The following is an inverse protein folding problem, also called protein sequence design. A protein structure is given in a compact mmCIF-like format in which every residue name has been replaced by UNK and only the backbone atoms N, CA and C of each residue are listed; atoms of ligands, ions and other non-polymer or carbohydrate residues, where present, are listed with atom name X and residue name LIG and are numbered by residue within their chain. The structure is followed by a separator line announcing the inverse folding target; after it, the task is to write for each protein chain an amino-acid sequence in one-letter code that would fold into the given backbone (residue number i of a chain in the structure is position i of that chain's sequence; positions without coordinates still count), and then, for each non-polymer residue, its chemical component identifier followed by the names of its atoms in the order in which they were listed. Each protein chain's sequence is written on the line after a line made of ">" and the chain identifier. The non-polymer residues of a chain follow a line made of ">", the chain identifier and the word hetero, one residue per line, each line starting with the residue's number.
data_IF_987981585537
#
_entry.id   IF_987981585537
#
_cell.length_a   1.000
_cell.length_b   1.000
_cell.length_c   1.000
_cell.angle_alpha   90.00
_cell.angle_beta   90.00
_cell.angle_gamma   90.00
#
_symmetry.space_group_name_H-M   'P 1'
#
loop_
_entity.id
_entity.type
_entity.pdbx_description
1 polymer ?
#
# COMPACT_ATOMS: atom_id res chain seq x y z
N UNK A 1 34.60 23.86 8.78
CA UNK A 1 33.33 24.31 8.94
C UNK A 1 32.55 22.98 8.54
N UNK A 2 31.85 22.57 10.28
CA UNK A 2 30.65 21.52 10.57
C UNK A 2 29.36 21.56 9.73
N UNK A 3 28.87 21.22 8.98
CA UNK A 3 27.63 21.23 7.98
C UNK A 3 26.41 20.89 9.09
N UNK A 4 25.82 22.06 9.21
CA UNK A 4 24.50 21.85 10.28
C UNK A 4 23.60 21.04 9.78
N UNK A 5 23.88 20.53 8.29
CA UNK A 5 23.23 19.65 7.85
C UNK A 5 22.63 17.92 8.32
N UNK A 6 23.85 17.83 9.30
CA UNK A 6 24.23 16.45 9.68
C UNK A 6 23.24 16.51 11.02
N UNK A 7 22.58 17.41 11.30
CA UNK A 7 22.25 17.44 12.98
C UNK A 7 20.47 17.12 12.71
N UNK A 8 20.65 16.28 14.34
CA UNK A 8 18.51 15.86 14.29
C UNK A 8 18.28 16.49 15.82
N UNK A 9 17.93 17.50 16.15
CA UNK A 9 17.42 17.84 17.06
C UNK A 9 16.08 16.89 17.92
N UNK A 10 15.77 16.58 18.82
CA UNK A 10 14.77 16.52 19.86
C UNK A 10 14.38 17.05 21.08
N UNK A 11 12.85 17.17 21.23
CA UNK A 11 12.99 17.52 22.74
C UNK A 11 11.31 17.14 22.98
N UNK A 12 11.50 16.28 24.53
CA UNK A 12 9.64 16.41 25.44
C UNK A 12 9.85 17.25 26.00
N UNK A 13 8.73 17.67 26.10
CA UNK A 13 8.18 18.65 26.99
C UNK A 13 7.14 18.24 27.41
N UNK A 14 6.26 18.62 28.65
CA UNK A 14 5.36 18.24 29.33
C UNK A 14 5.08 17.28 30.56
N UNK A 15 6.10 16.88 30.76
CA UNK A 15 5.82 15.89 32.19
C UNK A 15 6.96 15.92 32.98
N UNK A 16 6.95 15.62 34.13
CA UNK A 16 8.05 15.60 35.26
C UNK A 16 8.91 14.51 35.05
N UNK A 17 8.31 13.64 34.52
CA UNK A 17 9.63 12.42 34.42
C UNK A 17 8.92 11.52 33.23
N UNK A 18 10.17 11.24 32.08
CA UNK A 18 9.48 10.85 31.10
C UNK A 18 10.37 9.24 30.96
N UNK A 19 9.84 8.21 31.10
CA UNK A 19 10.36 6.96 30.47
C UNK A 19 11.74 6.73 29.76
N UNK A 20 12.83 6.19 30.41
CA UNK A 20 13.83 6.27 29.23
C UNK A 20 13.44 5.36 28.45
N UNK A 21 12.71 4.33 28.32
CA UNK A 21 11.87 2.95 27.39
C UNK A 21 11.36 3.98 26.32
N UNK A 22 10.46 4.99 26.81
CA UNK A 22 9.86 5.93 25.78
C UNK A 22 11.11 6.61 24.83
N UNK A 23 11.90 7.29 25.33
CA UNK A 23 13.29 7.75 24.41
C UNK A 23 14.08 7.19 23.78
N UNK A 24 14.15 5.81 24.34
CA UNK A 24 14.78 4.72 23.34
C UNK A 24 13.87 4.49 22.07
N UNK A 25 12.75 3.60 22.32
CA UNK A 25 11.62 3.93 21.65
C UNK A 25 11.71 5.05 19.99
N UNK A 26 11.64 6.12 20.82
CA UNK A 26 11.49 6.94 20.12
C UNK A 26 12.47 7.51 19.07
N UNK A 27 14.14 7.21 19.42
CA UNK A 27 15.01 7.31 18.90
C UNK A 27 15.21 5.78 17.50
N UNK A 28 14.82 4.98 18.35
CA UNK A 28 14.57 3.69 16.95
C UNK A 28 13.84 3.78 16.45
N UNK A 29 12.95 4.69 16.55
CA UNK A 29 11.52 5.03 15.41
C UNK A 29 12.16 5.96 14.33
N UNK A 30 13.06 7.14 14.74
CA UNK A 30 13.42 8.20 14.26
C UNK A 30 15.04 7.45 13.29
N UNK A 31 15.83 6.41 13.97
CA UNK A 31 16.50 5.68 13.27
C UNK A 31 16.23 4.65 12.05
N UNK A 32 15.01 4.06 12.11
CA UNK A 32 14.39 3.19 11.58
C UNK A 32 13.51 4.14 10.08
N UNK A 33 13.16 5.65 10.34
CA UNK A 33 13.05 6.11 8.88
C UNK A 33 14.00 7.02 8.51
N UNK A 34 15.09 7.12 8.88
CA UNK A 34 16.33 7.53 8.18
C UNK A 34 17.04 6.44 7.28
N UNK A 35 16.82 5.14 7.95
CA UNK A 35 17.57 4.02 7.33
C UNK A 35 16.82 3.68 6.21
N UNK A 36 15.00 3.83 6.56
CA UNK A 36 14.22 3.47 4.82
C UNK A 36 14.22 4.09 3.96
N UNK A 37 14.27 5.44 3.88
CA UNK A 37 14.69 6.81 3.51
C UNK A 37 16.49 6.49 2.27
N UNK A 38 17.22 6.23 3.66
CA UNK A 38 18.48 5.66 2.72
C UNK A 38 18.71 4.39 1.76
N UNK A 39 18.07 3.89 2.49
CA UNK A 39 17.92 2.26 1.46
C UNK A 39 17.07 2.49 0.32
N UNK A 40 15.92 3.63 0.30
CA UNK A 40 15.19 3.96 -0.95
C UNK A 40 16.14 4.70 -2.05
N UNK A 41 16.80 5.78 -1.39
CA UNK A 41 17.87 6.62 -1.79
C UNK A 41 19.04 5.82 -2.96
N UNK A 42 19.32 4.58 -2.32
CA UNK A 42 20.13 3.61 -2.84
C UNK A 42 19.94 2.82 -3.72
N UNK A 43 18.67 2.79 -4.21
CA UNK A 43 17.49 2.11 -5.39
C UNK A 43 17.46 0.36 -5.09
N UNK A 44 17.80 0.31 -3.46
CA UNK A 44 17.62 -1.03 -3.31
C UNK A 44 16.07 -1.52 -3.36
N UNK A 45 15.97 -2.61 -3.63
CA UNK A 45 14.52 -3.24 -3.56
C UNK A 45 13.49 -3.49 -2.22
N UNK A 46 12.25 -3.14 -1.71
CA UNK A 46 11.73 -3.91 -0.53
C UNK A 46 11.78 -5.00 -0.32
N UNK A 47 12.37 -5.06 0.93
CA UNK A 47 12.35 -6.11 2.10
C UNK A 47 11.18 -6.26 2.23
N UNK A 48 10.50 -7.77 3.31
CA UNK A 48 9.42 -7.81 4.06
C UNK A 48 10.25 -7.49 4.97
N UNK A 49 11.50 -8.40 5.58
CA UNK A 49 11.80 -8.39 7.11
C UNK A 49 13.36 -8.87 6.38
N UNK A 50 14.57 -8.47 7.25
CA UNK A 50 15.60 -8.68 6.97
C UNK A 50 16.64 -6.77 7.51
N UNK A 51 17.94 -7.15 7.41
CA UNK A 51 18.57 -6.31 8.13
C UNK A 51 18.80 -4.99 6.75
N UNK A 52 19.01 -4.04 7.51
CA UNK A 52 19.58 -3.05 6.31
C UNK A 52 20.51 -3.15 6.12
N UNK A 53 21.36 -2.66 4.84
CA UNK A 53 22.10 -3.09 4.25
C UNK A 53 23.55 -2.15 5.00
N UNK A 54 24.75 -2.74 5.25
CA UNK A 54 26.25 -2.25 5.67
C UNK A 54 26.04 -0.38 5.36
N UNK A 55 25.59 -0.48 3.99
CA UNK A 55 26.22 1.05 3.48
C UNK A 55 25.23 1.63 4.06
N UNK A 56 23.83 1.23 3.96
CA UNK A 56 23.14 2.43 4.81
C UNK A 56 22.95 2.79 6.34
N UNK A 57 23.39 1.72 7.43
CA UNK A 57 23.72 1.69 8.25
C UNK A 57 24.52 2.85 8.60
N UNK A 58 26.15 2.33 7.85
CA UNK A 58 27.45 3.22 8.16
C UNK A 58 26.85 4.86 7.47
N UNK A 59 25.90 4.87 7.26
CA UNK A 59 26.11 6.31 6.09
C UNK A 59 24.77 7.22 6.78
N UNK A 60 23.64 6.62 7.34
CA UNK A 60 22.39 6.82 7.73
C UNK A 60 22.57 6.70 9.78
N UNK A 61 23.37 6.27 10.50
CA UNK A 61 23.22 5.46 11.61
C UNK A 61 22.96 7.55 12.68
N UNK A 62 22.43 7.56 13.55
CA UNK A 62 22.62 8.73 14.30
C UNK A 62 23.35 8.36 15.43
N UNK A 63 24.28 9.24 15.93
CA UNK A 63 25.11 9.21 17.09
C UNK A 63 24.30 10.43 18.16
N UNK A 64 24.43 10.15 18.92
CA UNK A 64 23.79 10.97 20.22
C UNK A 64 25.54 11.99 20.47
N UNK A 65 24.91 13.15 20.42
CA UNK A 65 26.03 14.13 20.46
C UNK A 65 26.26 15.01 21.89
N UNK A 66 24.82 15.13 22.21
CA UNK A 66 24.14 15.84 23.53
C UNK A 66 23.04 15.18 24.22
N UNK A 67 22.89 15.18 25.22
CA UNK A 67 21.51 14.40 26.02
C UNK A 67 22.01 15.39 27.83
N UNK A 68 20.48 16.20 27.37
CA UNK A 68 19.84 17.01 28.88
C UNK A 68 18.72 15.76 29.20
N UNK A 69 18.76 15.63 30.34
CA UNK A 69 17.81 14.39 31.10
C UNK A 69 16.84 14.94 31.73
N UNK A 70 17.14 16.54 32.68
CA UNK A 70 16.67 16.98 33.36
C UNK A 70 14.84 17.42 32.63
N UNK A 71 14.99 17.75 31.16
CA UNK A 71 13.70 17.86 30.31
C UNK A 71 14.26 17.12 29.00
N UNK A 72 14.22 16.06 28.40
CA UNK A 72 14.34 15.10 27.27
C UNK A 72 15.31 15.86 26.38
N UNK A 73 16.31 16.29 26.09
CA UNK A 73 16.63 17.17 24.99
C UNK A 73 18.16 16.27 24.52
N UNK A 74 17.48 16.14 23.16
CA UNK A 74 18.45 15.14 22.79
C UNK A 74 19.15 15.81 21.13
N UNK A 75 20.31 15.80 21.36
CA UNK A 75 21.36 16.45 19.86
C UNK A 75 21.92 15.01 19.23
N UNK A 76 21.38 14.78 18.01
CA UNK A 76 22.27 13.39 17.38
C UNK A 76 22.85 13.78 16.28
N UNK A 77 23.23 13.40 15.33
CA UNK A 77 24.15 13.35 14.08
C UNK A 77 24.51 12.29 13.68
N UNK A 78 24.50 12.25 11.75
CA UNK A 78 24.64 10.92 11.36
C UNK A 78 26.29 11.08 11.54
N UNK A 79 26.91 9.56 11.66
CA UNK A 79 28.07 9.38 11.96
C UNK A 79 29.02 9.57 10.95
N UNK A 80 30.18 10.53 11.40
CA UNK A 80 31.44 10.84 10.23
C UNK A 80 32.06 10.12 9.29
N UNK A 81 31.81 9.29 9.02
CA UNK A 81 32.23 7.71 8.00
C UNK A 81 31.93 8.86 6.10
N UNK A 82 30.92 9.81 6.07
CA UNK A 82 31.03 10.82 5.31
C UNK A 82 31.58 11.78 4.54
N UNK A 83 31.87 11.61 3.08
CA UNK A 83 32.66 12.54 2.72
C UNK A 83 31.81 12.42 1.68
N UNK A 84 31.34 13.97 1.12
CA UNK A 84 30.58 14.35 -0.26
C UNK A 84 31.17 15.05 -1.10
N UNK A 85 31.37 15.02 -2.30
CA UNK A 85 31.74 15.97 -2.91
C UNK A 85 31.44 17.73 -2.96
N UNK A 86 32.34 18.70 -3.29
CA UNK A 86 31.59 19.90 -3.11
C UNK A 86 30.69 20.64 -3.03
N UNK A 87 29.56 20.75 -2.52
CA UNK A 87 27.95 21.32 -2.84
C UNK A 87 27.12 20.05 -3.33
N UNK A 88 27.50 18.88 -2.67
CA UNK A 88 26.78 17.76 -3.04
C UNK A 88 26.57 17.06 -1.63
N UNK A 89 25.20 16.95 -1.06
CA UNK A 89 24.20 16.38 0.12
C UNK A 89 25.18 15.29 0.14
N UNK A 90 25.24 14.18 1.54
CA UNK A 90 25.53 12.75 1.37
C UNK A 90 24.87 12.00 1.38
N UNK A 91 24.26 10.70 1.74
CA UNK A 91 23.06 9.42 1.67
C UNK A 91 22.31 9.83 2.86
N UNK A 92 23.54 10.49 3.99
CA UNK A 92 22.36 10.77 5.44
C UNK A 92 21.88 12.11 5.43
N UNK A 93 22.85 13.29 5.04
CA UNK A 93 21.66 14.47 4.86
C UNK A 93 20.61 14.38 3.98
N UNK A 94 20.59 13.65 2.92
CA UNK A 94 19.75 13.82 1.79
C UNK A 94 18.16 12.81 2.64
N UNK A 95 18.68 12.00 3.42
CA UNK A 95 17.82 11.08 4.22
C UNK A 95 17.40 12.05 5.44
N UNK A 96 18.04 13.12 6.20
CA UNK A 96 17.79 13.95 7.09
C UNK A 96 16.33 15.04 6.29
N UNK A 97 16.97 15.67 5.18
CA UNK A 97 16.33 16.57 4.10
C UNK A 97 14.98 15.78 3.87
N UNK A 98 14.66 14.63 3.37
CA UNK A 98 13.64 13.89 2.92
C UNK A 98 12.46 13.75 4.08
N UNK A 99 13.25 13.13 5.32
CA UNK A 99 12.59 12.68 6.68
C UNK A 99 12.06 13.88 7.31
N UNK A 100 12.71 15.40 6.67
CA UNK A 100 12.29 17.19 6.96
C UNK A 100 11.09 17.14 6.21
N UNK A 101 11.16 17.08 4.87
CA UNK A 101 10.33 17.07 3.97
C UNK A 101 9.19 16.27 4.24
N UNK A 102 8.60 15.23 4.43
CA UNK A 102 7.88 13.93 4.87
C UNK A 102 7.22 14.79 6.19
N UNK A 103 7.66 15.55 7.24
CA UNK A 103 7.53 15.64 8.29
C UNK A 103 6.55 17.46 8.12
N UNK A 104 7.01 17.81 7.33
CA UNK A 104 6.38 19.57 7.19
C UNK A 104 4.75 19.35 6.19
N UNK A 105 5.10 18.45 5.74
CA UNK A 105 4.06 17.91 4.23
C UNK A 105 3.14 17.10 5.34
N UNK A 106 3.53 16.64 6.61
CA UNK A 106 1.99 16.18 7.38
C UNK A 106 1.72 17.36 8.16
N UNK A 107 2.78 17.74 8.53
CA UNK A 107 2.66 18.78 9.91
C UNK A 107 1.87 20.01 9.37
N UNK A 108 1.98 20.87 8.26
CA UNK A 108 1.83 21.80 7.96
C UNK A 108 0.70 21.68 6.37
N UNK A 109 0.74 20.96 5.92
CA UNK A 109 -0.15 20.35 4.67
C UNK A 109 -0.59 19.40 5.16
N UNK A 110 -0.93 18.58 5.84
CA UNK A 110 -2.03 17.95 6.23
C UNK A 110 -3.55 18.87 6.55
N UNK A 111 -3.32 19.94 6.35
CA UNK A 111 -5.17 20.29 6.08
C UNK A 111 -5.62 20.65 4.85
N UNK A 112 -4.99 19.71 3.80
CA UNK A 112 -5.04 19.75 2.62
C UNK A 112 -6.61 18.72 2.55
N UNK A 113 -7.83 18.98 1.79
CA UNK A 113 -9.00 18.60 2.30
C UNK A 113 -9.26 17.38 1.31
N UNK A 114 -7.97 17.16 0.67
CA UNK A 114 -8.15 15.85 -0.20
C UNK A 114 -6.71 14.76 -0.06
N UNK A 115 -7.09 13.98 0.90
CA UNK A 115 -6.32 12.71 1.38
C UNK A 115 -5.46 12.09 -0.26
N UNK A 116 -5.80 11.68 -1.41
CA UNK A 116 -5.43 11.93 -2.53
C UNK A 116 -3.59 13.11 -2.95
N UNK A 117 -4.54 14.04 -3.03
CA UNK A 117 -3.17 15.09 -3.13
C UNK A 117 -1.76 15.28 -1.99
N UNK A 118 -2.54 15.20 -0.80
CA UNK A 118 -1.05 14.38 0.42
C UNK A 118 -0.65 13.11 0.02
N UNK A 119 -1.34 12.28 -0.74
CA UNK A 119 -0.66 10.69 -0.38
C UNK A 119 0.56 11.21 -1.78
N UNK A 120 -0.23 11.54 -3.17
CA UNK A 120 0.67 11.81 -4.25
C UNK A 120 2.25 13.06 -3.58
N UNK A 121 2.04 14.01 -3.00
CA UNK A 121 3.23 14.39 -2.27
C UNK A 121 4.14 13.83 -1.93
N UNK A 122 3.75 12.89 -1.06
CA UNK A 122 4.35 11.91 -0.43
C UNK A 122 5.39 10.56 -1.01
N UNK A 123 4.39 10.53 -2.02
CA UNK A 123 4.72 9.77 -3.04
C UNK A 123 5.87 10.20 -4.15
N UNK A 124 5.64 11.66 -4.40
CA UNK A 124 6.83 12.33 -5.10
C UNK A 124 8.10 11.98 -4.14
N UNK A 125 8.45 11.79 -2.80
CA UNK A 125 9.48 12.00 -2.15
C UNK A 125 9.70 10.25 -2.27
N UNK A 126 9.01 9.72 -1.94
CA UNK A 126 9.45 7.98 -1.83
C UNK A 126 8.36 7.71 -2.71
N UNK A 127 8.89 7.45 -4.04
CA UNK A 127 8.07 6.73 -5.24
C UNK A 127 8.14 5.00 -4.84
N UNK A 128 7.88 4.40 -3.91
CA UNK A 128 7.55 3.57 -3.19
C UNK A 128 6.43 3.26 -2.44
N UNK A 129 5.23 2.42 -2.62
CA UNK A 129 4.30 2.41 -1.79
C UNK A 129 4.42 1.51 -0.53
N UNK A 130 5.20 0.60 -0.78
CA UNK A 130 5.68 -0.04 0.95
C UNK A 130 6.81 0.57 1.75
N UNK A 131 7.50 1.21 0.76
CA UNK A 131 8.46 2.03 1.59
C UNK A 131 7.58 3.48 2.51
N UNK A 132 6.97 3.72 1.91
CA UNK A 132 6.46 5.10 1.91
C UNK A 132 5.38 4.86 3.22
N UNK A 133 4.36 3.53 3.02
CA UNK A 133 3.99 2.71 4.63
C UNK A 133 4.52 2.56 5.24
N UNK A 134 5.48 1.79 4.76
CA UNK A 134 6.92 1.80 6.30
C UNK A 134 7.01 2.74 6.96
N UNK A 135 7.63 3.85 6.31
CA UNK A 135 7.92 5.06 7.04
C UNK A 135 6.55 5.71 7.96
N UNK A 136 5.67 5.58 7.21
CA UNK A 136 4.71 6.53 7.57
C UNK A 136 3.83 5.75 8.97
N UNK A 137 4.13 4.53 9.36
CA UNK A 137 3.99 3.20 10.99
C UNK A 137 5.16 3.74 11.42
N UNK A 138 5.87 4.12 11.43
CA UNK A 138 7.27 4.80 12.49
C UNK A 138 7.10 6.10 12.85
N UNK A 139 6.69 7.21 11.48
CA UNK A 139 5.90 8.17 11.89
C UNK A 139 4.78 8.40 13.14
N UNK A 140 3.75 7.42 12.90
CA UNK A 140 2.58 7.33 13.79
C UNK A 140 2.79 6.91 14.92
N UNK A 141 4.11 5.96 15.11
CA UNK A 141 4.61 5.23 16.19
C UNK A 141 5.19 6.54 17.52
N UNK A 142 5.63 7.87 16.83
CA UNK A 142 6.40 8.56 17.61
C UNK A 142 5.12 9.68 17.71
N UNK A 143 3.97 9.37 16.68
CA UNK A 143 3.44 10.92 16.99
C UNK A 143 2.69 10.65 18.27
N UNK A 144 2.49 11.82 18.86
CA UNK A 144 1.79 12.05 20.17
C UNK A 144 0.12 11.77 20.01
N UNK A 145 -0.54 11.75 20.74
CA UNK A 145 -1.86 10.82 20.64
C UNK A 145 -2.87 12.01 21.13
N UNK A 146 -4.01 12.62 21.14
CA UNK A 146 -4.78 13.69 21.22
C UNK A 146 -4.91 13.59 22.74
N UNK A 147 -4.77 12.19 23.67
CA UNK A 147 -5.12 12.91 25.15
C UNK A 147 -3.60 12.88 26.05
N UNK A 148 -2.33 12.70 25.13
CA UNK A 148 -1.06 12.91 25.59
C UNK A 148 -1.07 14.46 25.89
N UNK A 149 -0.03 14.66 27.30
CA UNK A 149 -0.01 15.71 27.28
C UNK A 149 1.10 15.85 27.19
N UNK A 150 2.04 15.65 26.15
CA UNK A 150 3.87 15.34 26.02
C UNK A 150 3.87 16.38 24.98
N UNK A 151 4.83 17.54 24.46
CA UNK A 151 4.74 18.16 23.56
C UNK A 151 6.31 17.81 22.72
N UNK A 152 5.81 16.70 21.33
CA UNK A 152 6.91 16.57 21.11
C UNK A 152 7.40 17.22 19.96
N UNK A 153 8.90 17.62 19.95
CA UNK A 153 9.42 18.58 18.78
C UNK A 153 10.78 17.92 18.43
N UNK A 154 10.85 18.18 17.27
CA UNK A 154 11.87 17.54 16.06
C UNK A 154 12.67 18.99 15.01
N UNK A 155 13.63 18.83 14.87
CA UNK A 155 14.33 19.47 14.57
C UNK A 155 15.43 18.62 13.28
N UNK A 156 15.51 19.10 11.88
CA UNK A 156 16.00 18.19 11.08
C UNK A 156 16.74 19.05 10.53
N UNK A 157 18.23 19.33 10.79
CA UNK A 157 19.39 19.95 10.18
C UNK A 157 19.37 21.73 10.34
N UNK A 158 19.16 22.12 9.46
CA UNK A 158 19.30 24.19 9.08
C UNK A 158 17.60 24.30 9.94
N UNK A 159 16.33 23.27 9.45
CA UNK A 159 15.48 24.13 9.30
C UNK A 159 14.61 24.44 11.05
N UNK A 160 13.36 25.38 10.83
CA UNK A 160 12.84 25.39 11.90
C UNK A 160 12.44 24.40 13.08
N UNK A 161 12.10 24.19 14.46
CA UNK A 161 12.01 23.32 15.26
C UNK A 161 10.39 23.04 15.12
N UNK A 162 9.90 21.59 15.06
CA UNK A 162 8.73 21.37 14.61
C UNK A 162 8.08 20.55 15.38
N UNK A 163 7.21 21.15 16.46
CA UNK A 163 6.08 20.83 17.01
C UNK A 163 5.06 19.80 16.65
N UNK A 164 4.73 18.42 16.71
CA UNK A 164 4.51 17.52 16.47
C UNK A 164 2.99 17.83 17.26
N UNK A 165 1.78 18.56 16.16
CA UNK A 165 0.23 18.72 16.62
C UNK A 165 -0.37 17.04 16.94
N UNK A 166 -0.83 16.75 17.83
CA UNK A 166 -1.22 15.52 18.46
C UNK A 166 -2.76 15.43 17.55
N UNK A 167 -3.14 16.14 16.92
CA UNK A 167 -4.38 16.24 15.85
C UNK A 167 -4.33 15.49 14.37
N UNK A 168 -3.09 15.62 13.93
CA UNK A 168 -1.84 15.31 12.91
C UNK A 168 -2.34 13.84 12.43
N UNK A 169 -2.55 13.07 13.97
CA UNK A 169 -1.85 11.27 13.66
C UNK A 169 -2.90 10.61 13.47
N UNK A 170 -4.25 11.68 13.04
CA UNK A 170 -5.61 10.46 12.45
C UNK A 170 -5.13 11.18 10.90
N UNK A 171 -4.32 12.01 10.44
CA UNK A 171 -4.59 11.83 9.12
C UNK A 171 -3.09 11.17 8.85
N UNK A 172 -2.26 10.39 9.86
CA UNK A 172 -1.17 9.63 9.09
C UNK A 172 -1.89 8.20 9.17
N UNK A 173 -2.75 7.71 9.80
CA UNK A 173 -3.31 6.97 10.59
C UNK A 173 -4.57 6.79 8.95
N UNK A 174 -4.97 7.90 8.46
CA UNK A 174 -6.08 7.78 7.28
C UNK A 174 -5.13 7.30 5.39
N UNK A 175 -3.68 8.23 6.20
CA UNK A 175 -3.17 7.71 4.85
C UNK A 175 -2.33 6.27 4.65
N UNK A 176 -2.36 5.38 6.33
CA UNK A 176 -2.18 3.91 6.56
C UNK A 176 -3.13 3.12 6.19
N UNK A 177 -4.63 3.69 6.14
CA UNK A 177 -5.59 3.01 6.11
C UNK A 177 -5.81 2.39 4.38
N UNK A 178 -5.60 1.70 3.70
CA UNK A 178 -5.45 0.66 2.39
C UNK A 178 -6.84 0.85 2.26
N UNK A 179 -7.25 1.66 0.98
CA UNK A 179 -8.53 1.75 0.61
C UNK A 179 -8.47 1.33 -0.07
N UNK A 180 -9.20 -0.03 -0.43
CA UNK A 180 -8.55 -1.41 -1.39
C UNK A 180 -8.64 -0.27 -2.65
N UNK A 181 -7.66 -0.50 -3.76
CA UNK A 181 -7.43 -0.07 -4.75
C UNK A 181 -8.55 -0.72 -5.61
N UNK A 182 -9.25 0.10 -6.32
CA UNK A 182 -10.27 -0.38 -7.63
C UNK A 182 -9.41 -1.04 -8.47
N UNK A 183 -9.48 -2.22 -9.36
CA UNK A 183 -8.65 -3.10 -10.10
C UNK A 183 -10.04 -3.09 -10.95
N UNK A 184 -9.15 -3.85 -12.59
CA UNK A 184 -9.98 -4.00 -13.48
C UNK A 184 -9.59 -5.74 -12.89
N UNK A 185 -10.39 -6.58 -13.36
CA UNK A 185 -10.49 -8.20 -13.27
C UNK A 185 -11.49 -8.68 -14.47
N UNK A 186 -11.28 -9.51 -14.92
CA UNK A 186 -11.43 -10.67 -15.63
C UNK A 186 -11.86 -11.81 -15.12
N UNK A 187 -13.37 -12.38 -15.39
CA UNK A 187 -13.64 -13.44 -14.31
C UNK A 187 -14.55 -14.37 -15.66
N UNK A 188 -14.34 -15.16 -15.68
CA UNK A 188 -15.13 -16.57 -16.22
C UNK A 188 -15.77 -17.61 -15.47
N UNK A 189 -17.23 -17.61 -15.70
CA UNK A 189 -17.55 -18.54 -14.81
C UNK A 189 -19.60 -18.51 -15.11
N UNK A 190 -19.95 -19.50 -14.82
CA UNK A 190 -21.61 -19.46 -15.36
C UNK A 190 -22.30 -18.50 -14.41
N UNK A 191 -23.22 -17.93 -15.29
CA UNK A 191 -24.25 -16.88 -14.11
C UNK A 191 -25.10 -17.19 -13.25
N UNK A 192 -25.21 -17.00 -12.17
CA UNK A 192 -26.34 -17.18 -11.36
C UNK A 192 -26.96 -16.87 -10.78
N UNK A 193 -28.26 -16.75 -10.25
CA UNK A 193 -28.93 -15.56 -8.72
C UNK A 193 -28.61 -14.78 -9.29
N UNK A 194 -29.76 -14.36 -10.02
CA UNK A 194 -30.01 -12.32 -10.39
C UNK A 194 -31.00 -12.21 -9.74
N UNK A 195 -30.66 -10.80 -8.93
CA UNK A 195 -31.19 -10.00 -8.39
C UNK A 195 -31.95 -8.62 -9.27
N UNK A 196 -32.75 -8.15 -10.09
CA UNK A 196 -33.70 -7.37 -10.67
C UNK A 196 -33.84 -5.99 -9.51
N UNK A 197 -33.79 -6.14 -8.13
CA UNK A 197 -34.21 -5.36 -7.45
C UNK A 197 -33.36 -3.88 -7.53
N UNK A 198 -33.24 -3.06 -6.61
CA UNK A 198 -33.05 -1.57 -6.22
C UNK A 198 -31.23 -1.66 -6.25
N UNK A 199 -30.74 -3.01 -5.82
CA UNK A 199 -29.46 -3.57 -6.07
C UNK A 199 -28.96 -4.01 -7.10
N UNK A 200 -29.95 -4.66 -7.91
CA UNK A 200 -29.33 -5.13 -9.23
C UNK A 200 -28.18 -5.62 -9.07
N UNK A 201 -27.72 -6.99 -8.56
CA UNK A 201 -27.21 -7.95 -8.11
C UNK A 201 -27.25 -9.15 -9.21
N UNK A 202 -25.78 -10.02 -9.25
CA UNK A 202 -26.00 -11.00 -9.89
C UNK A 202 -24.75 -12.24 -8.88
N UNK A 203 -24.64 -13.15 -9.07
CA UNK A 203 -23.66 -14.00 -8.67
C UNK A 203 -22.71 -15.09 -10.18
N UNK A 204 -21.85 -15.00 -10.14
CA UNK A 204 -20.99 -15.93 -10.79
C UNK A 204 -20.44 -17.41 -10.17
N UNK A 205 -20.38 -18.18 -10.52
CA UNK A 205 -20.46 -19.49 -10.03
C UNK A 205 -18.50 -19.75 -11.39
N UNK A 206 -17.84 -19.33 -10.61
CA UNK A 206 -16.25 -19.24 -11.11
C UNK A 206 -15.58 -20.68 -10.34
N UNK A 207 -14.44 -21.27 -11.17
CA UNK A 207 -13.54 -21.91 -10.76
C UNK A 207 -12.71 -21.25 -9.35
N UNK A 208 -12.18 -20.12 -9.20
CA UNK A 208 -12.31 -18.99 -7.86
C UNK A 208 -13.32 -18.97 -6.68
N UNK A 209 -14.42 -19.37 -6.81
CA UNK A 209 -15.46 -19.65 -6.49
C UNK A 209 -16.70 -18.57 -6.79
N UNK A 210 -17.87 -18.71 -5.84
CA UNK A 210 -18.66 -17.47 -6.24
C UNK A 210 -18.14 -16.05 -5.72
N UNK A 211 -18.32 -15.50 -7.01
CA UNK A 211 -18.24 -14.14 -7.35
C UNK A 211 -19.66 -13.19 -7.27
N UNK A 212 -19.25 -12.15 -6.47
CA UNK A 212 -20.53 -11.17 -6.68
C UNK A 212 -20.68 -9.85 -7.22
N UNK A 213 -21.34 -9.84 -8.16
CA UNK A 213 -21.31 -9.15 -9.26
C UNK A 213 -22.33 -7.64 -9.09
N UNK A 214 -22.05 -6.66 -9.37
CA UNK A 214 -23.37 -5.34 -9.56
C UNK A 214 -23.01 -4.95 -11.11
N UNK A 215 -24.25 -4.91 -11.74
CA UNK A 215 -24.69 -4.31 -12.89
C UNK A 215 -25.51 -2.69 -13.31
N UNK A 216 -25.13 -2.22 -14.51
CA UNK A 216 -25.55 -1.10 -14.38
C UNK A 216 -27.45 -0.93 -15.25
N UNK A 217 -28.62 -0.30 -14.68
CA UNK A 217 -29.82 -0.49 -15.60
C UNK A 217 -29.63 -0.99 -17.39
N UNK A 218 -28.21 -0.35 -17.91
CA UNK A 218 -28.71 -0.06 -19.46
C UNK A 218 -27.85 -1.69 -19.56
N UNK A 219 -27.68 -2.33 -19.04
CA UNK A 219 -27.02 -3.97 -19.40
C UNK A 219 -28.18 -4.94 -18.67
N UNK A 220 -29.13 -4.31 -18.36
CA UNK A 220 -30.26 -5.77 -17.30
C UNK A 220 -30.84 -6.68 -18.72
N UNK A 221 -31.59 -6.14 -19.17
CA UNK A 221 -31.60 -6.78 -20.56
C UNK A 221 -30.84 -8.12 -20.93
N UNK A 222 -29.63 -7.78 -21.60
CA UNK A 222 -28.34 -8.49 -21.66
C UNK A 222 -27.93 -9.48 -20.37
N UNK A 223 -27.79 -8.89 -19.31
CA UNK A 223 -27.82 -9.73 -17.60
C UNK A 223 -28.78 -10.93 -17.59
N UNK A 224 -29.91 -10.60 -17.74
CA UNK A 224 -31.17 -11.38 -17.62
C UNK A 224 -31.53 -12.33 -18.88
N UNK A 225 -31.24 -12.49 -20.06
CA UNK A 225 -31.21 -13.40 -21.07
C UNK A 225 -29.60 -14.33 -21.16
N UNK A 226 -28.98 -13.44 -20.15
CA UNK A 226 -27.75 -14.59 -19.92
C UNK A 226 -27.51 -15.69 -19.12
N UNK A 227 -28.70 -15.53 -18.19
CA UNK A 227 -28.78 -16.24 -16.61
C UNK A 227 -28.82 -17.85 -16.82
N UNK A 228 -27.70 -18.27 -16.12
CA UNK A 228 -27.31 -19.72 -16.32
C UNK A 228 -26.49 -20.09 -17.64
N UNK A 229 -26.39 -19.14 -18.69
CA UNK A 229 -25.41 -19.25 -19.24
C UNK A 229 -24.05 -18.86 -19.02
N UNK A 230 -22.79 -19.46 -19.55
CA UNK A 230 -21.24 -19.31 -19.70
C UNK A 230 -20.89 -17.80 -19.78
N UNK A 231 -20.35 -16.93 -19.07
CA UNK A 231 -19.67 -16.04 -19.64
C UNK A 231 -18.85 -15.50 -18.76
N UNK A 232 -17.85 -14.53 -19.74
CA UNK A 232 -16.91 -13.77 -19.63
C UNK A 232 -17.13 -12.07 -19.27
N UNK A 233 -17.13 -12.47 -17.86
CA UNK A 233 -17.08 -10.40 -17.21
C UNK A 233 -15.80 -9.75 -16.78
N UNK A 234 -15.79 -8.59 -17.49
CA UNK A 234 -15.17 -7.71 -17.02
C UNK A 234 -15.19 -6.50 -15.98
N UNK A 235 -14.90 -5.97 -15.58
CA UNK A 235 -15.20 -5.15 -14.64
C UNK A 235 -14.20 -4.88 -13.73
N UNK A 236 -14.72 -3.77 -12.99
CA UNK A 236 -13.91 -3.12 -12.02
C UNK A 236 -14.22 -3.72 -10.66
N UNK A 237 -13.50 -4.04 -10.28
CA UNK A 237 -13.34 -5.11 -8.64
C UNK A 237 -13.02 -3.92 -7.71
N UNK A 238 -14.52 -3.37 -6.76
CA UNK A 238 -14.61 -2.58 -5.39
C UNK A 238 -14.93 -3.38 -4.43
N UNK A 239 -14.55 -2.64 -3.39
CA UNK A 239 -14.71 -3.33 -1.94
C UNK A 239 -16.22 -2.40 -1.68
N UNK A 240 -16.54 -3.46 -1.11
CA UNK A 240 -18.57 -3.29 -0.24
C UNK A 240 -18.75 -4.29 0.90
N UNK A 241 -19.32 -3.32 1.70
CA UNK A 241 -19.30 -3.91 2.88
C UNK A 241 -18.39 -4.85 3.60
N UNK A 242 -17.17 -5.17 3.59
CA UNK A 242 -15.86 -5.91 3.72
C UNK A 242 -16.04 -7.36 2.60
N UNK A 243 -16.75 -7.39 1.41
CA UNK A 243 -16.61 -8.26 0.46
C UNK A 243 -16.18 -7.21 -0.71
N UNK A 244 -15.84 -8.11 -1.74
CA UNK A 244 -15.50 -7.50 -2.73
C UNK A 244 -16.38 -7.67 -4.08
N UNK A 245 -16.60 -6.63 -5.05
CA UNK A 245 -18.14 -7.01 -5.64
C UNK A 245 -17.68 -6.71 -6.95
N UNK A 246 -17.37 -7.12 -7.95
CA UNK A 246 -17.34 -7.09 -9.34
C UNK A 246 -17.77 -6.11 -10.16
N UNK A 247 -18.06 -5.18 -10.35
CA UNK A 247 -19.09 -3.98 -11.04
C UNK A 247 -18.85 -4.17 -12.84
N UNK A 248 -19.72 -3.77 -13.72
CA UNK A 248 -20.17 -3.72 -14.74
C UNK A 248 -20.64 -2.36 -14.70
N UNK A 249 -20.38 -2.11 -16.04
CA UNK A 249 -20.97 -0.76 -16.42
C UNK A 249 -21.65 -0.58 -18.15
N UNK A 250 -21.10 -2.03 -18.84
CA UNK A 250 -21.40 -1.80 -20.06
C UNK A 250 -21.84 -3.03 -21.17
N UNK A 251 -22.12 -3.39 -22.00
CA UNK A 251 -21.83 -4.69 -22.66
C UNK A 251 -21.06 -5.02 -23.29
N UNK A 252 -19.79 -4.35 -23.36
CA UNK A 252 -18.58 -4.97 -23.67
C UNK A 252 -18.18 -5.92 -22.71
N UNK A 253 -18.41 -5.44 -21.31
CA UNK A 253 -18.15 -6.44 -20.22
C UNK A 253 -18.67 -7.71 -19.84
N UNK A 254 -19.79 -7.68 -20.83
CA UNK A 254 -19.99 -9.45 -20.47
C UNK A 254 -19.94 -9.90 -22.17
N UNK A 255 -19.05 -10.81 -22.08
CA UNK A 255 -18.84 -12.14 -23.43
C UNK A 255 -19.54 -12.87 -23.44
N UNK A 256 -20.87 -13.48 -24.02
CA UNK A 256 -20.70 -14.99 -23.60
C UNK A 256 -20.23 -15.90 -24.60
N UNK A 257 -19.79 -17.15 -23.54
CA UNK A 257 -18.62 -18.18 -24.33
C UNK A 257 -19.52 -18.80 -24.69
N UNK A 258 -20.19 -19.53 -25.57
CA UNK A 258 -20.21 -20.81 -25.93
C UNK A 258 -19.46 -22.12 -25.52
N UNK A 259 -18.52 -21.64 -25.11
CA UNK A 259 -16.84 -23.30 -25.00
C UNK A 259 -15.84 -22.76 -24.21
N UNK A 260 -15.86 -23.50 -23.34
CA UNK A 260 -14.57 -23.04 -22.49
C UNK A 260 -13.33 -24.04 -23.12
N UNK A 261 -12.75 -23.12 -22.95
CA UNK A 261 -10.72 -23.65 -23.71
C UNK A 261 -9.82 -23.58 -22.07
N UNK A 262 -9.62 -25.08 -22.19
CA UNK A 262 -8.84 -26.29 -21.93
C UNK A 262 -7.69 -25.69 -22.30
N UNK A 263 -6.61 -24.62 -21.49
CA UNK A 263 -5.30 -24.42 -22.13
C UNK A 263 -4.06 -24.47 -21.22
N UNK A 264 -4.82 -25.52 -20.15
CA UNK A 264 -3.79 -26.29 -19.07
C UNK A 264 -4.53 -27.39 -18.55
N UNK A 265 -3.21 -28.12 -18.04
CA UNK A 265 -4.13 -29.50 -16.91
C UNK A 265 -2.83 -29.85 -16.03
N UNK A 266 -3.52 -30.24 -14.78
CA UNK A 266 -2.75 -31.13 -13.90
C UNK A 266 -2.72 -32.40 -14.44
N UNK A 267 -1.73 -33.39 -14.05
CA UNK A 267 -1.45 -34.49 -13.53
C UNK A 267 -0.48 -34.65 -13.11
N UNK A 268 -0.71 -35.22 -11.95
CA UNK A 268 -0.06 -36.00 -10.65
C UNK A 268 0.35 -34.73 -10.10
N UNK A 269 0.14 -34.20 -9.77
CA UNK A 269 0.44 -32.27 -9.12
C UNK A 269 1.31 -31.11 -9.92
N UNK A 270 1.87 -31.85 -11.33
CA UNK A 270 2.37 -30.60 -12.27
C UNK A 270 1.17 -30.10 -13.03
N UNK A 271 0.96 -28.92 -12.79
CA UNK A 271 0.77 -28.32 -13.93
C UNK A 271 1.56 -28.01 -15.73
N UNK A 272 0.41 -28.58 -16.69
CA UNK A 272 1.20 -28.93 -17.74
C UNK A 272 -0.02 -27.76 -18.62
N UNK A 273 1.09 -27.70 -19.81
CA UNK A 273 0.14 -26.67 -20.59
C UNK A 273 0.38 -27.54 -21.99
N UNK A 274 -1.24 -27.15 -22.87
CA UNK A 274 -1.41 -27.97 -23.89
C UNK A 274 -1.11 -27.63 -24.85
N UNK A 275 -0.52 -28.26 -26.14
CA UNK A 275 0.15 -27.51 -27.21
C UNK A 275 -1.42 -27.02 -27.81
N UNK A 276 -1.94 -27.38 -28.50
CA UNK A 276 -3.36 -26.79 -28.61
C UNK A 276 -4.50 -26.60 -27.43
N UNK A 277 -5.18 -25.62 -27.32
CA UNK A 277 -6.39 -25.65 -26.77
C UNK A 277 -7.17 -26.33 -26.76
N UNK A 278 -7.98 -26.80 -26.07
CA UNK A 278 -8.91 -27.81 -26.27
C UNK A 278 -10.29 -27.50 -26.22
N UNK A 279 -11.39 -26.53 -26.90
CA UNK A 279 -12.54 -26.25 -26.59
C UNK A 279 -13.67 -27.69 -26.64
N UNK A 280 -14.16 -27.21 -25.17
CA UNK A 280 -15.18 -27.74 -24.61
C UNK A 280 -16.66 -27.07 -24.75
N UNK A 281 -17.68 -27.94 -25.72
CA UNK A 281 -19.44 -27.67 -25.04
C UNK A 281 -19.30 -27.77 -23.22
N UNK A 282 -19.96 -26.48 -22.94
CA UNK A 282 -20.50 -26.83 -21.50
C UNK A 282 -22.11 -27.19 -21.68
N UNK A 283 -22.17 -28.45 -21.01
CA UNK A 283 -23.91 -28.78 -20.97
C UNK A 283 -24.12 -28.86 -19.54
N UNK A 284 -25.14 -28.27 -19.15
CA UNK A 284 -25.58 -28.00 -17.33
C UNK A 284 -26.18 -29.15 -17.86
N UNK A 285 -26.26 -30.08 -16.54
CA UNK A 285 -27.11 -31.40 -16.76
C UNK A 285 -27.23 -31.26 -14.41
N UNK A 286 -28.26 -30.52 -13.99
CA UNK A 286 -28.44 -30.37 -13.03
C UNK A 286 -27.33 -29.51 -12.31
N UNK A 287 -26.88 -30.08 -11.29
CA UNK A 287 -25.95 -29.23 -10.80
C UNK A 287 -24.58 -29.58 -10.72
N UNK A 288 -24.59 -30.69 -12.04
CA UNK A 288 -23.48 -30.95 -12.35
C UNK A 288 -22.50 -30.27 -13.42
N UNK A 289 -21.44 -30.39 -13.32
CA UNK A 289 -21.10 -29.73 -15.16
C UNK A 289 -20.89 -31.08 -15.66
N UNK A 290 -21.58 -31.00 -16.64
CA UNK A 290 -21.25 -31.73 -18.21
C UNK A 290 -20.19 -31.70 -19.35
N UNK A 291 -19.05 -32.30 -19.51
CA UNK A 291 -18.26 -31.47 -20.23
C UNK A 291 -18.41 -32.33 -21.67
N UNK A 292 -18.90 -32.16 -22.87
CA UNK A 292 -18.80 -33.00 -24.06
C UNK A 292 -17.59 -32.28 -24.96
N UNK A 293 -17.17 -33.18 -25.10
CA UNK A 293 -15.57 -32.68 -26.18
C UNK A 293 -16.30 -32.47 -27.46
N UNK A 294 -15.75 -31.29 -27.96
CA UNK A 294 -16.22 -31.65 -29.79
C UNK A 294 -15.08 -32.18 -30.13
N UNK A 295 -15.68 -33.58 -30.88
CA UNK A 295 -15.12 -34.39 -31.38
C UNK A 295 -14.79 -33.63 -32.80
N UNK A 296 -13.48 -32.89 -32.97
CA UNK A 296 -13.02 -32.47 -34.57
C UNK A 296 -13.55 -34.02 -35.23
N UNK A 297 -14.43 -33.69 -35.92
CA UNK A 297 -15.02 -34.60 -37.18
C UNK A 297 -13.38 -34.13 -37.97
N UNK A 298 -12.18 -35.17 -38.63
CA UNK A 298 -11.36 -34.69 -39.35
C UNK A 298 -11.60 -34.93 -40.37
N UNK A 299 -12.08 -33.94 -41.33
CA UNK A 299 -12.46 -33.91 -42.73
C UNK A 299 -10.74 -33.89 -43.70
#
# INVERSE_FOLDING_TARGET
>A
MVSHQRNVSFSINGMDKIPIVYVADVFQHLQNILYSIGDHLEGNEPRPKGDYPQSVKDNCSLVITGLDTGSVHAQMQIGDAQESLPGMPTLGENSISIANNLLEIISEKGEIENRDALHLQLFELINNPHRLNRILREYDSIWPDSQSKMALNFKFGKLPKLTLNPTKKEIIRSLLKKTPDEYEKQIEGRLIELRVDKKREFKIDSPEGLIHCEYSPEIEDIIINSIGDFVRIRGTMKPKGGKFVLNIEDETSLDMLPHFEINKYKLDSIEKQLNEPISIDIVFEGEQYGVNPILCTTS
#
